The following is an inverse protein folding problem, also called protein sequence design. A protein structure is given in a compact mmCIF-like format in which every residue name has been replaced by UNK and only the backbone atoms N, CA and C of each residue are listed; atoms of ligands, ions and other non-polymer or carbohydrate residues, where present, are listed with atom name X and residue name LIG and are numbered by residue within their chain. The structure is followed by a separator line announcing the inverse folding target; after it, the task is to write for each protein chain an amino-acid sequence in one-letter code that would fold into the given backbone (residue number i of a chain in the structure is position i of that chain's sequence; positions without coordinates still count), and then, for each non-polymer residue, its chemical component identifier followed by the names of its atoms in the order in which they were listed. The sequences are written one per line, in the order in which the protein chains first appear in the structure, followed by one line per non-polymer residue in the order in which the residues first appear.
data_IF_453131084426
#
_entry.id   IF_453131084426
#
_cell.length_a   1.000
_cell.length_b   1.000
_cell.length_c   1.000
_cell.angle_alpha   90.00
_cell.angle_beta   90.00
_cell.angle_gamma   90.00
#
_symmetry.space_group_name_H-M   'P 1'
#
loop_
_entity.id
_entity.type
_entity.pdbx_description
1 polymer ?
#
# COMPACT_ATOMS: atom_id res chain seq x y z
N UNK A 1 1.01 43.08 33.12
CA UNK A 1 1.18 42.30 31.82
C UNK A 1 2.03 42.46 30.76
N UNK A 2 3.21 41.50 31.03
CA UNK A 2 4.64 41.56 30.27
C UNK A 2 4.54 40.88 29.19
N UNK A 3 3.98 41.89 28.03
CA UNK A 3 4.18 42.13 26.09
C UNK A 3 5.20 40.75 25.89
N UNK A 4 6.12 41.33 26.38
CA UNK A 4 8.03 40.40 26.02
C UNK A 4 7.64 38.86 26.47
N UNK A 5 6.94 38.43 27.42
CA UNK A 5 6.86 37.20 27.46
C UNK A 5 5.78 36.37 26.68
N UNK A 6 5.07 37.12 26.28
CA UNK A 6 3.34 37.00 25.43
C UNK A 6 4.10 36.65 24.17
N UNK A 7 4.95 37.63 23.55
CA UNK A 7 5.74 37.27 22.14
C UNK A 7 6.43 35.82 22.21
N UNK A 8 7.32 35.52 23.33
CA UNK A 8 8.52 34.50 23.47
C UNK A 8 7.50 33.24 23.18
N UNK A 9 6.15 33.22 24.01
CA UNK A 9 5.27 31.75 24.45
C UNK A 9 4.54 31.99 22.83
N UNK A 10 4.15 32.87 22.32
CA UNK A 10 3.18 32.86 21.48
C UNK A 10 4.83 32.33 20.01
N UNK A 11 5.67 32.64 19.64
CA UNK A 11 6.84 32.42 18.76
C UNK A 11 7.12 30.57 19.66
N UNK A 12 7.56 30.47 20.69
CA UNK A 12 7.35 29.00 21.05
C UNK A 12 6.13 28.45 20.68
N UNK A 13 4.85 28.57 20.49
CA UNK A 13 3.78 27.88 20.83
C UNK A 13 3.91 27.79 18.73
N UNK A 14 4.06 28.88 18.07
CA UNK A 14 3.95 28.71 16.64
C UNK A 14 4.75 27.75 16.20
N UNK A 15 5.80 27.33 16.53
CA UNK A 15 6.84 26.61 15.89
C UNK A 15 6.39 25.15 16.17
N UNK A 16 5.98 24.59 17.24
CA UNK A 16 5.55 23.39 17.15
C UNK A 16 4.07 23.26 16.44
N UNK A 17 3.28 24.02 15.97
CA UNK A 17 2.36 23.76 14.99
C UNK A 17 2.99 23.79 13.27
N UNK A 18 4.09 24.43 13.14
CA UNK A 18 4.54 24.89 11.71
C UNK A 18 4.35 23.32 10.49
N UNK A 19 5.40 22.85 11.64
CA UNK A 19 5.80 21.07 11.12
C UNK A 19 4.46 20.40 10.33
N UNK A 20 3.35 20.31 10.85
CA UNK A 20 1.74 19.44 10.74
C UNK A 20 1.14 20.34 9.92
N UNK A 21 1.22 21.81 9.55
CA UNK A 21 0.58 22.21 8.42
C UNK A 21 0.63 21.78 7.14
N UNK A 22 2.21 21.63 7.30
CA UNK A 22 3.02 21.63 5.81
C UNK A 22 2.26 20.03 5.58
N UNK A 23 2.48 19.26 5.91
CA UNK A 23 2.17 17.53 5.95
C UNK A 23 1.00 17.17 5.20
N UNK A 24 -0.57 18.08 5.86
CA UNK A 24 -1.66 17.74 6.08
C UNK A 24 -2.07 18.51 3.95
N UNK A 25 -1.33 19.68 4.01
CA UNK A 25 -1.58 21.05 2.44
C UNK A 25 -0.75 19.54 1.31
N UNK A 26 0.50 19.08 1.50
CA UNK A 26 0.96 18.15 0.91
C UNK A 26 0.26 17.05 0.19
N UNK A 27 -0.03 16.52 1.65
CA UNK A 27 -1.05 15.29 1.26
C UNK A 27 -2.44 15.20 0.54
N UNK A 28 -2.98 16.04 0.69
CA UNK A 28 -4.28 16.92 0.05
C UNK A 28 -3.73 17.17 -1.56
N UNK A 29 -2.84 18.07 -1.55
CA UNK A 29 -1.87 18.00 -3.21
C UNK A 29 -1.72 16.88 -4.09
N UNK A 30 -1.90 15.44 -3.38
CA UNK A 30 -1.44 14.57 -4.17
C UNK A 30 0.10 14.10 -4.24
N UNK A 31 0.56 14.77 -2.79
CA UNK A 31 2.42 14.40 -2.92
C UNK A 31 2.57 13.08 -2.71
N UNK A 32 1.97 12.60 -1.82
CA UNK A 32 1.42 11.10 -1.29
C UNK A 32 1.99 10.00 -2.49
N UNK A 33 1.36 10.14 -3.34
CA UNK A 33 1.13 9.61 -4.46
C UNK A 33 2.08 9.82 -5.79
N UNK A 34 2.93 10.81 -5.38
CA UNK A 34 4.21 11.53 -6.56
C UNK A 34 5.29 11.13 -5.91
N UNK A 35 6.12 9.93 -7.62
CA UNK A 35 7.08 9.50 -7.38
C UNK A 35 8.47 10.21 -6.83
N UNK A 36 8.42 11.48 -7.33
CA UNK A 36 9.54 12.54 -7.08
C UNK A 36 9.36 12.72 -4.98
N UNK A 37 7.80 12.90 -4.56
CA UNK A 37 8.11 13.41 -3.11
C UNK A 37 7.56 12.35 -2.37
N UNK A 38 7.32 10.71 -2.76
CA UNK A 38 6.52 10.01 -1.49
C UNK A 38 7.55 9.49 -1.06
N UNK A 39 8.64 9.22 -1.21
CA UNK A 39 9.55 8.66 -0.54
C UNK A 39 9.75 10.03 1.02
N UNK A 40 10.09 11.31 0.66
CA UNK A 40 10.02 12.02 1.89
C UNK A 40 8.10 12.14 2.54
N UNK A 41 7.88 12.24 2.06
CA UNK A 41 6.66 12.36 2.39
C UNK A 41 5.74 10.97 2.99
N UNK A 42 6.77 9.84 2.75
CA UNK A 42 6.01 8.80 3.69
C UNK A 42 7.35 8.91 4.88
N UNK A 43 8.39 9.63 5.00
CA UNK A 43 9.69 9.77 5.96
C UNK A 43 8.99 10.71 7.15
N UNK A 44 8.45 11.68 6.44
CA UNK A 44 8.32 12.99 7.66
C UNK A 44 6.64 12.71 8.04
N UNK A 45 5.36 12.42 6.82
CA UNK A 45 4.34 12.94 6.82
C UNK A 45 3.59 11.49 6.24
N UNK A 46 4.16 10.47 7.49
CA UNK A 46 3.21 9.10 7.04
C UNK A 46 2.11 8.91 7.85
N UNK A 47 1.61 9.89 8.49
CA UNK A 47 0.20 9.60 9.40
C UNK A 47 -0.73 10.28 8.24
N UNK A 48 -0.35 11.66 7.57
CA UNK A 48 -1.29 12.45 6.39
C UNK A 48 -1.38 11.22 5.60
N UNK A 49 -0.61 10.57 4.89
CA UNK A 49 -0.45 9.96 3.76
C UNK A 49 -1.48 8.72 4.12
N UNK A 50 -1.14 8.01 5.15
CA UNK A 50 -2.05 7.25 5.61
C UNK A 50 -3.77 7.57 5.84
N UNK A 51 -3.88 8.69 5.57
CA UNK A 51 -5.16 9.30 6.03
C UNK A 51 -5.87 9.74 4.89
N UNK A 52 -4.88 9.62 3.81
CA UNK A 52 -5.85 9.59 2.18
C UNK A 52 -5.84 8.46 1.87
N UNK A 53 -6.23 7.97 0.71
CA UNK A 53 -6.04 6.94 0.07
C UNK A 53 -5.08 6.49 -0.51
N UNK A 54 -3.71 6.92 -0.29
CA UNK A 54 -2.62 7.07 -0.69
C UNK A 54 -1.37 6.29 0.53
N UNK A 55 -2.03 5.18 0.95
CA UNK A 55 -0.99 5.30 2.30
C UNK A 55 0.58 4.98 1.95
N UNK A 56 0.96 4.83 3.18
CA UNK A 56 2.96 4.77 2.94
C UNK A 56 3.62 3.34 2.69
N UNK A 57 2.39 2.65 2.27
CA UNK A 57 2.97 0.92 2.11
C UNK A 57 3.97 1.05 1.08
N UNK A 58 5.25 0.60 1.61
CA UNK A 58 6.27 -0.03 0.58
C UNK A 58 6.39 -1.75 0.50
N UNK A 59 5.63 -2.21 -0.31
CA UNK A 59 5.46 -3.07 -1.05
C UNK A 59 7.04 -4.06 -0.82
N UNK A 60 6.74 -4.85 -0.41
CA UNK A 60 8.16 -5.97 -0.17
C UNK A 60 8.15 -6.18 -1.25
N UNK A 61 9.40 -6.80 -2.21
CA UNK A 61 9.67 -7.05 -3.06
C UNK A 61 9.65 -9.07 -3.29
N UNK A 62 8.91 -9.63 -4.17
CA UNK A 62 8.95 -10.76 -4.09
C UNK A 62 9.69 -11.76 -5.25
N UNK A 63 10.82 -12.30 -4.84
CA UNK A 63 11.65 -13.29 -5.75
C UNK A 63 11.23 -14.20 -6.55
N UNK A 64 9.93 -15.03 -6.49
CA UNK A 64 9.38 -15.73 -6.91
C UNK A 64 9.04 -15.38 -8.27
N UNK A 65 9.09 -14.17 -8.96
CA UNK A 65 8.68 -13.96 -10.14
C UNK A 65 9.47 -12.50 -10.57
N UNK A 66 9.10 -12.01 -11.44
CA UNK A 66 9.90 -10.92 -12.22
C UNK A 66 8.92 -9.89 -12.41
N UNK A 67 9.71 -8.90 -12.64
CA UNK A 67 8.39 -7.53 -13.70
C UNK A 67 8.80 -7.69 -14.74
N UNK A 68 7.82 -7.29 -15.83
CA UNK A 68 7.85 -7.17 -17.18
C UNK A 68 8.05 -5.92 -17.34
N UNK A 69 7.90 -4.51 -16.81
CA UNK A 69 8.35 -3.62 -17.06
C UNK A 69 9.76 -2.83 -16.26
N UNK A 70 10.35 -2.23 -17.03
CA UNK A 70 11.54 -1.65 -16.74
C UNK A 70 11.27 -1.15 -15.55
N UNK A 71 10.42 0.10 -15.22
CA UNK A 71 10.75 0.93 -14.36
C UNK A 71 9.43 0.77 -13.34
N UNK A 72 9.17 -0.54 -12.94
CA UNK A 72 8.67 -0.94 -11.78
C UNK A 72 8.43 -0.22 -10.28
N UNK A 73 10.61 -0.10 -10.43
CA UNK A 73 10.86 0.77 -8.79
C UNK A 73 10.51 2.03 -8.61
N UNK A 74 10.21 2.61 -9.92
CA UNK A 74 9.78 3.77 -9.63
C UNK A 74 8.39 4.45 -9.93
N UNK A 75 7.78 2.96 -9.85
CA UNK A 75 6.29 3.30 -9.70
C UNK A 75 5.60 2.28 -8.94
N UNK A 76 6.34 2.08 -8.10
CA UNK A 76 6.10 1.11 -6.55
C UNK A 76 4.86 1.63 -6.10
N UNK A 77 4.92 2.49 -5.83
CA UNK A 77 3.69 3.67 -5.07
C UNK A 77 2.30 3.30 -6.09
N UNK A 78 2.34 2.89 -6.91
CA UNK A 78 0.76 2.43 -7.61
C UNK A 78 0.73 1.63 -7.39
N UNK A 79 1.00 0.47 -6.96
CA UNK A 79 0.84 -0.86 -6.50
C UNK A 79 -0.71 -0.64 -5.58
N UNK A 80 -0.59 -0.06 -4.52
CA UNK A 80 -1.83 0.24 -3.73
C UNK A 80 -3.17 1.02 -4.46
N UNK A 81 -2.77 2.15 -5.53
CA UNK A 81 -3.56 2.91 -6.10
C UNK A 81 -4.87 2.14 -6.93
N UNK A 82 -5.75 2.31 -6.84
CA UNK A 82 -7.22 1.45 -6.76
C UNK A 82 -7.09 1.13 -8.30
N UNK A 83 -7.00 2.32 -9.31
CA UNK A 83 -6.90 2.98 -10.36
C UNK A 83 -5.44 2.31 -11.20
N UNK A 84 -4.70 1.85 -10.87
CA UNK A 84 -3.21 1.20 -11.40
C UNK A 84 -2.89 -0.13 -10.74
N UNK A 85 -3.21 -0.46 -9.57
CA UNK A 85 -3.45 -1.84 -8.99
C UNK A 85 -3.06 -3.04 -9.72
N UNK A 86 -4.41 -3.10 -11.17
CA UNK A 86 -4.54 -4.44 -11.92
C UNK A 86 -3.21 -4.38 -12.57
N UNK A 87 -3.11 -3.56 -13.12
CA UNK A 87 -1.91 -3.10 -14.10
C UNK A 87 -0.13 -3.53 -13.94
N UNK A 88 -0.36 -3.11 -12.44
CA UNK A 88 0.71 -2.99 -11.62
C UNK A 88 1.20 -4.18 -11.60
N UNK A 89 0.03 -5.16 -10.72
CA UNK A 89 0.16 -6.13 -10.79
C UNK A 89 0.50 -7.31 -11.72
N UNK A 90 0.04 -6.87 -12.48
CA UNK A 90 0.21 -7.43 -14.32
C UNK A 90 1.91 -7.30 -14.23
N UNK A 91 2.39 -5.62 -14.61
CA UNK A 91 3.31 -5.85 -15.24
C UNK A 91 4.49 -5.63 -14.48
N UNK A 92 3.98 -5.34 -12.94
CA UNK A 92 5.05 -5.41 -11.54
C UNK A 92 4.62 -5.99 -10.73
N UNK A 93 4.50 -7.68 -10.73
CA UNK A 93 4.13 -8.75 -10.19
C UNK A 93 5.24 -9.11 -8.59
N UNK A 94 6.52 -8.87 -9.26
CA UNK A 94 7.99 -9.00 -8.03
C UNK A 94 7.70 -7.38 -7.33
N UNK A 95 8.00 -6.74 -8.13
CA UNK A 95 7.69 -5.20 -7.45
C UNK A 95 6.92 -4.97 -6.17
N UNK A 96 5.70 -5.14 -6.53
CA UNK A 96 4.25 -5.06 -5.64
C UNK A 96 4.22 -6.53 -4.64
N UNK A 97 5.13 -7.29 -4.56
CA UNK A 97 4.99 -8.76 -3.79
C UNK A 97 4.25 -9.42 -4.02
N UNK A 98 3.78 -9.31 -5.40
CA UNK A 98 2.18 -10.43 -5.68
C UNK A 98 2.76 -11.49 -6.81
N UNK A 99 3.42 -11.91 -6.28
CA UNK A 99 4.32 -13.06 -7.56
C UNK A 99 2.91 -13.93 -7.56
N UNK A 100 1.61 -14.34 -6.93
CA UNK A 100 0.86 -15.11 -6.80
C UNK A 100 -0.33 -15.16 -8.55
N UNK A 101 0.74 -16.56 -9.53
CA UNK A 101 0.31 -16.52 -10.29
C UNK A 101 -0.81 -16.11 -11.55
N UNK A 102 -0.68 -14.61 -12.32
CA UNK A 102 -1.68 -14.71 -13.25
C UNK A 102 -3.18 -14.58 -13.27
N UNK A 103 -3.70 -14.36 -12.29
CA UNK A 103 -5.14 -13.92 -12.56
C UNK A 103 -5.35 -13.25 -10.97
N UNK A 104 -6.14 -11.95 -11.04
CA UNK A 104 -6.74 -11.00 -10.48
C UNK A 104 -7.64 -11.32 -9.38
N UNK A 105 -7.35 -12.06 -8.19
CA UNK A 105 -8.35 -12.16 -6.96
C UNK A 105 -7.34 -11.07 -6.41
N UNK A 106 -8.21 -10.35 -5.49
CA UNK A 106 -7.81 -9.94 -4.64
C UNK A 106 -8.45 -10.22 -2.78
N UNK A 107 -7.24 -10.85 -3.12
CA UNK A 107 -7.20 -11.26 -1.71
C UNK A 107 -6.13 -10.28 -0.94
N UNK A 108 -7.37 -9.33 -0.12
CA UNK A 108 -6.69 -8.19 0.89
C UNK A 108 -6.29 -9.52 2.08
N UNK A 109 -5.01 -9.54 2.31
CA UNK A 109 -4.17 -9.58 3.25
C UNK A 109 -4.04 -8.58 4.31
N UNK A 110 -5.36 -8.42 4.83
CA UNK A 110 -5.43 -7.51 6.41
C UNK A 110 -4.56 -8.52 7.20
N UNK A 111 -3.01 -8.30 7.41
CA UNK A 111 -2.61 -9.57 8.71
C UNK A 111 -2.82 -8.51 9.59
N UNK A 112 -4.03 -8.38 10.06
CA UNK A 112 -4.18 -8.76 11.59
C UNK A 112 -3.68 -10.00 12.38
N UNK A 113 -3.27 -9.94 13.20
CA UNK A 113 -3.09 -11.33 14.08
C UNK A 113 -3.96 -12.01 14.64
N UNK A 114 -3.71 -12.88 14.09
CA UNK A 114 -4.62 -14.39 14.67
C UNK A 114 -3.98 -15.75 14.17
N UNK A 115 -3.30 -16.44 15.67
CA UNK A 115 -2.52 -17.64 15.63
C UNK A 115 -3.56 -19.14 15.83
N UNK A 116 -3.58 -19.98 14.27
CA UNK A 116 -4.45 -21.15 14.53
C UNK A 116 -3.88 -22.10 13.36
N UNK A 117 -2.24 -22.87 14.06
CA UNK A 117 -2.03 -24.04 14.22
C UNK A 117 -3.00 -24.69 13.52
N UNK A 118 -2.04 -25.96 12.84
CA UNK A 118 -1.98 -27.10 11.85
C UNK A 118 -2.33 -27.89 12.74
N UNK A 119 -3.56 -28.41 12.18
CA UNK A 119 -4.01 -30.18 12.59
C UNK A 119 -5.06 -30.75 11.65
N UNK A 120 -4.01 -31.97 11.14
CA UNK A 120 -3.95 -32.74 9.79
C UNK A 120 -5.89 -33.40 9.70
N UNK A 121 -5.72 -33.78 8.16
CA UNK A 121 -6.58 -34.62 7.84
C UNK A 121 -7.09 -35.21 5.83
N UNK A 122 -6.17 -35.74 6.08
CA UNK A 122 -5.78 -36.49 4.98
C UNK A 122 -7.60 -37.27 4.68
N UNK A 123 -8.16 -37.32 4.13
CA UNK A 123 -9.06 -38.13 3.78
C UNK A 123 -9.51 -38.21 2.25
N UNK A 124 -8.70 -39.42 1.59
CA UNK A 124 -9.03 -40.04 0.49
C UNK A 124 -10.50 -39.95 0.32
N UNK A 125 -11.45 -40.32 -1.12
CA UNK A 125 -12.27 -40.71 -2.11
C UNK A 125 -11.65 -40.78 -3.33
N UNK A 126 -12.29 -41.65 -4.04
CA UNK A 126 -12.13 -42.07 -5.31
C UNK A 126 -13.41 -41.34 -5.96
N UNK A 127 -13.11 -41.29 -7.55
CA UNK A 127 -14.59 -41.41 -8.78
C UNK A 127 -15.07 -40.57 -8.26
N UNK A 128 -15.89 -39.98 -9.82
CA UNK A 128 -16.64 -40.08 -10.75
C UNK A 128 -16.75 -38.99 -11.87
N UNK A 129 -16.64 -40.09 -13.37
CA UNK A 129 -16.71 -39.23 -14.68
C UNK A 129 -17.59 -38.79 -15.17
N UNK A 130 -16.91 -37.53 -15.59
CA UNK A 130 -17.96 -37.19 -17.01
C UNK A 130 -19.28 -37.36 -17.17
N UNK A 131 -19.48 -35.84 -17.65
CA UNK A 131 -20.86 -36.04 -18.08
C UNK A 131 -21.27 -34.21 -19.23
N UNK A 132 -20.67 -34.59 -20.45
CA UNK A 132 -21.21 -32.81 -21.32
C UNK A 132 -22.70 -33.09 -21.22
N UNK A 133 -23.35 -32.13 -21.38
CA UNK A 133 -24.63 -31.15 -21.50
C UNK A 133 -24.59 -30.39 -22.76
N UNK A 134 -25.09 -30.69 -24.07
CA UNK A 134 -25.73 -29.81 -24.86
C UNK A 134 -26.93 -29.91 -25.25
N UNK A 135 -26.96 -28.81 -25.33
CA UNK A 135 -28.50 -27.90 -26.21
C UNK A 135 -29.50 -27.91 -25.19
N UNK A 136 -30.01 -26.32 -25.40
CA UNK A 136 -31.35 -26.03 -25.59
C UNK A 136 -30.79 -24.90 -26.68
#
# INVERSE_FOLDING_TARGET
MDFSLIKLIVLFSFASTVLSEKCETLALSGKCSNPIYREKMCLMCEKECNETKSPCIKPTKDNNCKDEAIDCDKKIFLCNEEKFKEIMLKNCPSTCGNCGNGNGTTTMNNKSTTKIQSTSKITTTKGVTTKKQKAF
#
